data_IF_341010891397
#
_entry.id   IF_341010891397
#
_cell.length_a   1.000
_cell.length_b   1.000
_cell.length_c   1.000
_cell.angle_alpha   90.00
_cell.angle_beta   90.00
_cell.angle_gamma   90.00
#
_symmetry.space_group_name_H-M   'P 1'
#
loop_
_entity.id
_entity.type
_entity.pdbx_description
1 polymer ?
#
# COMPACT_ATOMS: atom_id res chain seq x y z
N UNK A 1 -22.91 1.37 -0.12
CA UNK A 1 -22.17 0.41 1.01
C UNK A 1 -22.88 0.04 0.93
N UNK A 2 -22.80 -1.54 1.47
CA UNK A 2 -23.70 -2.46 1.78
C UNK A 2 -23.87 -1.95 3.35
N UNK A 3 -25.25 -1.98 4.05
CA UNK A 3 -24.73 -1.90 5.11
C UNK A 3 -24.75 -3.01 6.32
N UNK A 4 -24.02 -4.29 5.71
CA UNK A 4 -23.44 -5.59 5.97
C UNK A 4 -22.26 -5.05 6.53
N UNK A 5 -21.59 -4.19 5.92
CA UNK A 5 -19.69 -3.89 6.24
C UNK A 5 -19.94 -3.01 7.26
N UNK A 6 -21.07 -2.32 7.22
CA UNK A 6 -21.01 -1.02 8.43
C UNK A 6 -21.39 -2.04 9.84
N UNK A 7 -22.33 -3.17 9.95
CA UNK A 7 -22.73 -3.41 10.96
C UNK A 7 -21.54 -4.24 11.42
N UNK A 8 -20.67 -5.21 10.94
CA UNK A 8 -19.48 -5.76 10.89
C UNK A 8 -18.49 -4.84 11.76
N UNK A 9 -18.15 -3.56 11.17
CA UNK A 9 -17.26 -2.60 11.62
C UNK A 9 -17.52 -2.08 13.18
N UNK A 10 -19.17 -1.55 12.87
CA UNK A 10 -20.01 -1.24 14.53
C UNK A 10 -19.89 -2.46 15.35
N UNK A 11 -20.24 -3.70 15.48
CA UNK A 11 -20.09 -4.97 16.27
C UNK A 11 -18.85 -5.01 16.92
N UNK A 12 -17.46 -5.32 16.28
CA UNK A 12 -16.32 -5.46 16.71
C UNK A 12 -15.60 -3.96 17.02
N UNK A 13 -16.16 -2.66 16.94
CA UNK A 13 -15.53 -1.95 16.64
C UNK A 13 -14.27 -1.34 17.86
N UNK A 14 -14.37 -2.02 19.19
CA UNK A 14 -13.81 -1.57 19.80
C UNK A 14 -13.03 -3.33 20.39
N UNK A 15 -13.24 -4.40 20.00
CA UNK A 15 -13.00 -5.74 20.18
C UNK A 15 -11.47 -5.75 19.59
N UNK A 16 -11.27 -5.49 18.91
CA UNK A 16 -9.91 -5.27 17.63
C UNK A 16 -8.85 -4.02 18.18
N UNK A 17 -7.64 -4.93 17.94
CA UNK A 17 -6.50 -3.88 18.63
C UNK A 17 -6.34 -2.45 16.97
N UNK A 18 -6.40 -3.67 15.77
CA UNK A 18 -5.86 -2.37 14.86
C UNK A 18 -6.88 -3.12 13.61
N UNK A 19 -7.46 -1.85 13.05
CA UNK A 19 -8.22 -2.20 11.94
C UNK A 19 -7.67 -1.90 10.15
N UNK A 20 -7.34 -3.42 10.15
CA UNK A 20 -6.71 -3.55 8.71
C UNK A 20 -7.79 -3.54 7.41
N UNK A 21 -8.48 -2.14 7.18
CA UNK A 21 -9.16 -2.18 5.51
C UNK A 21 -8.70 -2.32 4.57
N UNK A 22 -9.33 -2.74 3.00
CA UNK A 22 -9.55 -3.09 2.17
C UNK A 22 -10.91 -2.98 1.55
N UNK A 23 -10.96 -3.40 -0.25
CA UNK A 23 -12.10 -3.26 -0.89
C UNK A 23 -12.30 -5.11 -1.08
N UNK A 24 -13.19 -5.53 -0.80
CA UNK A 24 -13.56 -7.10 -1.00
C UNK A 24 -13.15 -7.39 -2.51
N UNK A 25 -12.37 -8.31 -2.63
CA UNK A 25 -12.24 -9.12 -3.65
C UNK A 25 -11.15 -8.35 -4.74
N UNK A 26 -10.03 -9.27 -4.43
CA UNK A 26 -8.38 -8.88 -5.28
C UNK A 26 -8.47 -8.25 -6.67
N UNK A 27 -8.86 -8.32 -7.33
CA UNK A 27 -9.33 -7.36 -8.76
C UNK A 27 -9.39 -5.87 -8.23
N UNK A 28 -9.97 -5.67 -7.17
CA UNK A 28 -10.44 -4.03 -7.25
C UNK A 28 -9.30 -3.44 -5.93
N UNK A 29 -8.51 -4.42 -4.83
CA UNK A 29 -7.88 -4.42 -3.86
C UNK A 29 -6.61 -3.55 -4.66
N UNK A 30 -6.09 -4.80 -5.60
CA UNK A 30 -4.82 -4.63 -6.67
C UNK A 30 -4.84 -3.69 -7.52
N UNK A 31 -6.11 -2.91 -7.99
CA UNK A 31 -5.98 -1.90 -8.83
C UNK A 31 -5.49 -1.53 -9.46
N UNK A 32 -5.41 -1.66 -11.09
CA UNK A 32 -4.19 -1.50 -12.00
C UNK A 32 -4.11 0.25 -12.05
N UNK A 33 -3.03 1.02 -12.23
CA UNK A 33 -2.94 2.28 -12.50
C UNK A 33 -3.51 3.17 -14.05
N UNK A 34 -3.83 1.67 -14.88
CA UNK A 34 -4.69 1.51 -15.80
C UNK A 34 -5.96 2.42 -15.35
N UNK A 35 -6.79 2.20 -14.08
CA UNK A 35 -8.27 2.07 -14.13
C UNK A 35 -8.45 3.08 -12.66
N UNK A 36 -7.19 2.89 -11.87
CA UNK A 36 -7.73 3.21 -11.18
C UNK A 36 -7.01 4.53 -10.32
N UNK A 37 -6.71 5.73 -9.76
CA UNK A 37 -6.31 6.48 -9.09
C UNK A 37 -5.00 6.05 -7.75
N UNK A 38 -4.10 6.92 -7.42
CA UNK A 38 -3.84 6.66 -6.06
C UNK A 38 -5.03 7.31 -5.38
N UNK A 39 -5.02 6.58 -3.93
CA UNK A 39 -6.23 6.60 -3.36
C UNK A 39 -7.38 6.11 -3.61
N UNK A 40 -7.45 5.41 -4.97
CA UNK A 40 -8.91 4.78 -4.70
C UNK A 40 -10.01 4.16 -3.79
N UNK A 41 -9.27 3.48 -3.06
CA UNK A 41 -10.17 3.23 -2.01
C UNK A 41 -10.78 3.79 -0.98
N UNK A 42 -10.22 5.15 -1.25
CA UNK A 42 -10.78 6.34 0.03
C UNK A 42 -12.03 6.33 0.17
N UNK A 43 -13.02 6.36 -0.74
CA UNK A 43 -14.52 6.35 -0.70
C UNK A 43 -15.09 4.81 0.11
N UNK A 44 -14.29 3.82 0.03
CA UNK A 44 -14.76 3.09 1.06
C UNK A 44 -14.80 2.73 2.44
N UNK A 45 -13.14 3.90 2.91
CA UNK A 45 -12.80 3.08 3.94
C UNK A 45 -12.72 4.50 4.96
N UNK A 46 -12.99 5.71 4.29
CA UNK A 46 -12.89 7.01 5.11
C UNK A 46 -14.15 6.97 6.31
N UNK A 47 -15.24 6.27 6.55
CA UNK A 47 -16.03 6.04 7.06
C UNK A 47 -15.37 5.38 8.88
N UNK A 48 -14.66 4.34 8.86
CA UNK A 48 -14.03 3.30 9.54
C UNK A 48 -14.07 4.34 10.64
N UNK A 49 -12.86 5.07 10.47
CA UNK A 49 -12.67 5.69 11.63
C UNK A 49 -13.19 6.89 12.64
N UNK A 50 -14.51 6.54 11.84
CA UNK A 50 -15.72 7.13 12.35
C UNK A 50 -16.59 6.35 13.59
N UNK A 51 -16.38 5.37 13.45
CA UNK A 51 -16.77 3.62 13.58
C UNK A 51 -16.36 2.87 15.22
N UNK A 52 -15.03 3.76 15.02
CA UNK A 52 -14.02 3.02 16.03
C UNK A 52 -12.61 4.20 16.56
N UNK A 53 -12.35 3.60 17.97
CA UNK A 53 -11.59 4.27 18.74
C UNK A 53 -9.76 4.04 18.50
N UNK A 54 -10.00 2.77 17.95
CA UNK A 54 -8.76 1.68 17.43
C UNK A 54 -7.96 2.45 16.13
N UNK A 55 -6.91 2.18 16.01
CA UNK A 55 -6.22 2.67 14.66
C UNK A 55 -6.71 1.92 13.62
N UNK A 56 -6.87 2.61 12.61
CA UNK A 56 -7.04 2.32 11.61
C UNK A 56 -6.21 2.27 10.13
N UNK A 57 -5.55 1.07 9.36
CA UNK A 57 -4.59 1.13 8.75
C UNK A 57 -5.15 0.45 7.31
N UNK A 58 -5.31 1.01 5.70
CA UNK A 58 -5.98 1.21 4.53
C UNK A 58 -4.87 1.10 4.12
N UNK A 59 -5.08 0.66 2.72
CA UNK A 59 -3.74 0.77 1.28
C UNK A 59 -5.04 1.77 0.35
N UNK A 60 -4.31 2.02 -0.78
CA UNK A 60 -4.92 2.63 -1.95
C UNK A 60 -3.74 3.37 -2.82
N UNK A 61 -2.86 2.25 -2.91
CA UNK A 61 -1.20 1.99 -3.69
C UNK A 61 -0.53 3.70 -3.86
N UNK A 62 -0.17 4.33 -2.22
CA UNK A 62 -0.19 5.52 -2.07
C UNK A 62 1.15 5.39 -2.21
N UNK A 63 2.17 6.30 -2.97
CA UNK A 63 3.18 6.39 -3.59
C UNK A 63 3.96 8.14 -3.08
N UNK A 64 3.00 8.88 -3.06
CA UNK A 64 3.21 10.18 -2.87
C UNK A 64 3.02 10.53 -1.34
N UNK A 65 4.36 11.42 -0.91
CA UNK A 65 4.25 11.59 0.47
C UNK A 65 3.34 12.89 1.06
N UNK A 66 2.59 13.50 0.06
CA UNK A 66 1.75 14.15 -0.29
C UNK A 66 0.60 13.70 -0.09
N UNK A 67 0.05 12.94 -0.23
CA UNK A 67 -0.94 12.08 -0.97
C UNK A 67 -1.36 10.98 0.73
N UNK A 68 -0.18 10.68 1.09
CA UNK A 68 -0.09 9.90 2.68
C UNK A 68 -0.17 10.59 3.99
N UNK A 69 0.38 12.35 3.67
CA UNK A 69 -0.32 12.92 4.66
C UNK A 69 -1.23 13.60 4.53
N UNK A 70 -2.12 13.57 3.71
CA UNK A 70 -3.60 14.00 3.00
C UNK A 70 -4.63 13.14 3.98
N UNK A 71 -4.07 11.61 4.11
CA UNK A 71 -4.77 10.63 4.36
C UNK A 71 -5.03 10.69 6.03
N UNK A 72 -4.12 11.10 6.81
CA UNK A 72 -3.64 11.21 7.96
C UNK A 72 -4.16 12.28 8.68
N UNK A 73 -3.75 13.89 7.64
CA UNK A 73 -4.33 14.91 8.58
C UNK A 73 -6.60 15.31 8.15
N UNK A 74 -6.85 14.48 7.12
CA UNK A 74 -7.79 14.52 7.05
C UNK A 74 -8.50 13.25 7.74
N UNK A 75 -7.88 12.40 9.20
CA UNK A 75 -8.77 11.74 9.77
C UNK A 75 -9.46 10.83 8.64
N UNK A 76 -8.46 10.09 7.82
CA UNK A 76 -9.10 8.81 7.06
C UNK A 76 -8.50 7.81 7.89
N UNK A 77 -7.14 7.62 7.84
CA UNK A 77 -6.40 6.84 8.37
C UNK A 77 -5.49 7.41 9.54
N UNK A 78 -4.84 6.32 10.33
CA UNK A 78 -3.86 5.99 11.26
C UNK A 78 -2.62 5.91 11.07
N UNK A 79 -2.63 4.63 9.69
CA UNK A 79 -1.71 3.78 9.54
C UNK A 79 -1.59 4.21 7.30
N UNK A 80 -0.42 4.19 7.07
CA UNK A 80 -0.13 4.25 5.55
C UNK A 80 0.08 3.23 4.97
N UNK A 81 -0.87 2.16 4.85
CA UNK A 81 -0.68 0.47 4.35
C UNK A 81 -0.22 0.57 3.13
N UNK A 82 0.69 -0.02 2.66
CA UNK A 82 1.41 -0.24 1.22
C UNK A 82 2.16 -1.55 1.05
N UNK A 83 1.36 -2.21 0.18
CA UNK A 83 2.29 -3.57 -1.04
C UNK A 83 2.37 -3.10 -1.76
N UNK A 84 2.26 -2.84 -2.67
CA UNK A 84 3.33 -2.91 -4.11
C UNK A 84 4.15 -1.74 -4.05
N UNK A 85 3.26 -0.15 -3.34
CA UNK A 85 4.60 1.16 -3.19
C UNK A 85 5.98 0.85 -2.20
N UNK A 86 5.85 -0.41 -1.37
CA UNK A 86 6.86 -1.10 -0.50
C UNK A 86 7.67 -1.84 -1.10
N UNK A 87 6.82 -3.01 -2.31
CA UNK A 87 7.78 -3.87 -3.44
C UNK A 87 8.21 -2.77 -4.24
N UNK A 88 8.18 -1.95 -4.86
CA UNK A 88 8.66 -1.05 -5.90
C UNK A 88 9.76 0.06 -4.95
N UNK A 89 9.71 0.56 -3.69
CA UNK A 89 10.26 1.07 -2.99
C UNK A 89 10.44 0.84 -1.60
N UNK A 90 11.35 -0.23 -1.04
CA UNK A 90 11.46 -0.72 0.54
C UNK A 90 11.86 0.36 1.22
N UNK A 91 12.72 1.49 0.35
CA UNK A 91 12.83 2.47 1.41
C UNK A 91 12.28 4.08 1.34
N UNK A 92 10.91 3.43 0.93
CA UNK A 92 10.15 5.07 0.91
C UNK A 92 10.21 5.93 2.70
N UNK A 93 10.07 4.85 3.68
CA UNK A 93 9.98 5.80 5.36
C UNK A 93 10.87 6.26 4.89
N UNK A 94 12.34 5.95 4.63
CA UNK A 94 13.49 6.10 4.70
C UNK A 94 13.94 7.62 4.33
N UNK A 95 13.44 7.72 3.09
CA UNK A 95 13.33 8.43 2.07
C UNK A 95 12.78 10.08 2.17
N UNK A 96 11.51 9.67 2.78
CA UNK A 96 10.43 10.46 3.64
C UNK A 96 11.48 11.13 4.80
N UNK A 97 11.90 10.41 5.68
CA UNK A 97 12.63 11.11 7.13
C UNK A 97 13.58 11.61 6.66
N UNK A 98 14.75 11.37 5.33
CA UNK A 98 15.62 12.09 4.86
C UNK A 98 15.23 13.16 4.14
N UNK A 99 14.12 13.56 3.59
CA UNK A 99 13.91 14.67 3.15
C UNK A 99 14.25 14.38 1.61
N UNK A 100 14.52 12.99 1.19
CA UNK A 100 14.77 13.02 -0.47
C UNK A 100 13.56 12.43 -0.75
N UNK A 101 12.34 12.83 -1.05
CA UNK A 101 10.91 12.51 -1.68
C UNK A 101 11.45 12.08 -3.13
N UNK A 102 12.24 13.12 -3.77
CA UNK A 102 12.57 12.85 -5.12
C UNK A 102 12.95 11.19 -5.49
N UNK A 103 14.06 10.89 -4.76
CA UNK A 103 14.26 9.68 -4.72
C UNK A 103 13.75 8.39 -4.43
N UNK A 104 11.90 8.80 -4.17
CA UNK A 104 11.23 7.73 -3.98
C UNK A 104 11.20 6.96 -5.85
N UNK A 105 11.26 5.42 -5.15
CA UNK A 105 11.13 4.85 -6.67
C UNK A 105 9.37 4.41 -7.19
N UNK A 106 8.68 5.22 -7.06
CA UNK A 106 7.13 5.15 -7.27
C UNK A 106 6.36 3.62 -7.80
N UNK A 107 5.44 2.94 -7.41
CA UNK A 107 4.91 1.90 -8.13
C UNK A 107 4.24 2.80 -9.09
N UNK A 108 4.26 1.67 -10.23
CA UNK A 108 3.42 2.10 -11.77
C UNK A 108 2.30 1.87 -11.82
N UNK A 109 1.70 1.20 -10.87
CA UNK A 109 0.30 -0.29 -10.68
C UNK A 109 0.64 -1.13 -11.57
N UNK A 110 1.16 -1.42 -12.68
CA UNK A 110 1.23 -2.08 -13.50
C UNK A 110 1.01 -3.60 -13.39
N UNK A 111 1.06 -4.26 -11.48
CA UNK A 111 0.45 -5.34 -11.74
C UNK A 111 1.60 -6.44 -11.99
N UNK A 112 2.69 -6.46 -12.91
CA UNK A 112 3.67 -7.62 -12.98
C UNK A 112 3.97 -8.34 -11.61
N UNK A 113 4.21 -7.91 -10.44
CA UNK A 113 4.37 -8.41 -9.35
C UNK A 113 2.85 -9.65 -8.78
N UNK A 114 1.52 -9.38 -9.17
CA UNK A 114 0.25 -10.08 -9.29
C UNK A 114 0.55 -10.84 -10.32
N UNK A 115 1.02 -11.13 -11.36
CA UNK A 115 1.01 -11.66 -12.44
C UNK A 115 2.23 -12.71 -11.93
N UNK A 116 3.13 -12.31 -11.70
CA UNK A 116 4.31 -13.23 -10.97
C UNK A 116 4.03 -14.37 -10.08
N UNK A 117 3.23 -13.88 -9.33
CA UNK A 117 2.55 -14.77 -7.85
C UNK A 117 1.84 -15.71 -8.72
N UNK A 118 0.58 -15.25 -9.55
CA UNK A 118 -0.48 -15.83 -9.95
C UNK A 118 -0.45 -17.07 -10.75
N UNK A 119 1.32 -17.05 -11.27
CA UNK A 119 2.05 -17.94 -12.16
C UNK A 119 2.65 -18.65 -10.89
N UNK A 120 2.87 -18.45 -9.99
CA UNK A 120 3.78 -19.44 -9.25
C UNK A 120 5.28 -18.97 -10.09
N UNK A 121 5.22 -18.40 -10.08
CA UNK A 121 6.98 -17.74 -11.38
C UNK A 121 7.90 -16.90 -10.05
N UNK A 122 8.98 -16.77 -10.47
CA UNK A 122 9.81 -15.83 -9.46
C UNK A 122 9.23 -14.40 -9.79
N UNK A 123 8.63 -13.93 -8.21
CA UNK A 123 8.23 -12.74 -8.04
C UNK A 123 9.35 -11.99 -8.52
N UNK A 124 8.98 -10.68 -9.27
CA UNK A 124 9.64 -9.61 -9.64
C UNK A 124 8.45 -8.44 -9.83
N UNK A 125 9.08 -6.99 -9.51
CA UNK A 125 8.75 -5.37 -9.74
C UNK A 125 9.43 -5.40 -10.86
N UNK A 126 8.55 -4.41 -11.81
CA UNK A 126 8.94 -3.26 -12.98
C UNK A 126 10.14 -2.57 -12.74
N UNK A 127 9.83 -1.64 -11.66
CA UNK A 127 10.59 -0.97 -11.20
C UNK A 127 11.54 -0.67 -10.08
N UNK A 128 11.64 -1.96 -9.21
CA UNK A 128 12.37 -3.07 -8.44
C UNK A 128 12.84 -3.97 -8.92
N UNK A 129 14.26 -4.36 -9.61
CA UNK A 129 14.94 -5.53 -10.13
C UNK A 129 15.25 -6.16 -9.15
N UNK A 130 15.29 -5.65 -7.82
CA UNK A 130 16.21 -6.41 -6.66
C UNK A 130 15.27 -7.04 -6.02
N UNK A 131 13.56 -6.60 -6.32
CA UNK A 131 12.69 -7.67 -5.29
C UNK A 131 12.58 -9.08 -6.15
N UNK A 132 13.09 -9.60 -4.69
CA UNK A 132 13.04 -11.35 -5.35
C UNK A 132 14.14 -11.94 -5.46
N UNK A 133 15.22 -11.22 -5.57
CA UNK A 133 17.16 -11.25 -5.69
C UNK A 133 17.73 -11.04 -4.51
N UNK A 134 17.01 -10.29 -3.72
CA UNK A 134 17.76 -9.81 -1.95
C UNK A 134 18.53 -11.14 -1.64
N UNK A 135 17.77 -12.43 -1.18
CA UNK A 135 18.62 -13.49 -0.43
C UNK A 135 19.60 -14.16 -1.85
N UNK A 136 18.86 -14.63 -2.64
CA UNK A 136 19.63 -15.52 -3.59
C UNK A 136 20.87 -14.99 -4.72
N UNK A 137 20.79 -13.12 -4.69
CA UNK A 137 21.94 -12.76 -5.43
C UNK A 137 22.45 -12.12 -4.40
N UNK A 138 21.77 -11.97 -3.30
CA UNK A 138 22.86 -10.50 -2.07
C UNK A 138 22.54 -9.41 -2.97
N UNK A 139 21.54 -9.36 -3.88
CA UNK A 139 21.32 -7.70 -4.43
C UNK A 139 20.35 -6.79 -3.41
N UNK A 140 20.93 -5.51 -3.41
CA UNK A 140 20.61 -4.68 -2.44
C UNK A 140 19.54 -3.79 -3.00
N UNK A 141 18.23 -2.95 -2.70
CA UNK A 141 17.91 -1.82 -3.54
C UNK A 141 18.69 -0.62 -4.26
N UNK A 142 19.25 0.03 -3.31
CA UNK A 142 19.96 1.44 -2.83
C UNK A 142 21.40 0.83 -3.06
N UNK A 143 21.83 -0.33 -3.04
CA UNK A 143 23.19 -0.43 -2.76
C UNK A 143 23.45 -1.02 -4.59
N UNK A 144 24.41 -0.68 -5.44
CA UNK A 144 24.74 -0.91 -6.90
C UNK A 144 26.45 -0.82 -6.85
N UNK A 145 26.91 -2.20 -6.78
CA UNK A 145 28.00 -2.29 -7.03
C UNK A 145 28.46 -1.40 -8.49
N UNK A 146 29.86 -0.52 -8.46
CA UNK A 146 30.28 0.06 -8.91
C UNK A 146 30.84 -0.90 -10.62
N UNK A 147 30.12 -0.40 -11.55
CA UNK A 147 30.61 -0.76 -13.12
C UNK A 147 31.94 -0.64 -12.94
#
# INVERSE_FOLDING_TARGET
MSEEGQAVVELFAELLDLWDVNVADWQWDSGTARFDAEGHQEQYVSWVKQKTSKPVVGVGRLTSPDTMVSQIERGILDFIGAARPSIADPFIPKKIDEGRSDDIRECIGCNICVASEAMSGQFKCTQNPTAGEEFRRGWHPEEIDPK
#
